data_IF_217558141062
#
_entry.id   IF_217558141062
#
_cell.length_a   1.000
_cell.length_b   1.000
_cell.length_c   1.000
_cell.angle_alpha   90.00
_cell.angle_beta   90.00
_cell.angle_gamma   90.00
#
_symmetry.space_group_name_H-M   'P 1'
#
loop_
_entity.id
_entity.type
_entity.pdbx_description
1 polymer ?
#
# COMPACT_ATOMS: atom_id res chain seq x y z
N UNK A 1 -1.69 -16.14 1.52
CA UNK A 1 -2.80 -15.81 0.22
C UNK A 1 -2.01 -16.40 -0.84
N UNK A 2 -1.04 -16.69 -0.88
CA UNK A 2 -0.43 -17.06 -2.61
C UNK A 2 1.48 -17.02 -2.18
N UNK A 3 1.68 -17.06 -3.38
CA UNK A 3 2.83 -17.06 -3.33
C UNK A 3 3.40 -15.68 -4.90
N UNK A 4 5.20 -15.70 -5.03
CA UNK A 4 5.29 -14.51 -5.93
C UNK A 4 5.66 -15.39 -7.29
N UNK A 5 6.24 -14.82 -7.79
CA UNK A 5 6.80 -15.66 -9.46
C UNK A 5 7.55 -16.48 -9.09
N UNK A 6 8.37 -16.41 -8.03
CA UNK A 6 9.47 -17.45 -7.82
C UNK A 6 9.09 -18.34 -6.59
N UNK A 7 8.22 -18.17 -6.24
CA UNK A 7 7.20 -19.54 -5.30
C UNK A 7 7.48 -18.87 -3.52
N UNK A 8 8.02 -17.46 -3.77
CA UNK A 8 8.67 -17.04 -2.10
C UNK A 8 6.39 -16.61 -1.52
N UNK A 9 6.05 -17.25 -0.46
CA UNK A 9 5.62 -17.15 0.16
C UNK A 9 4.70 -15.57 0.62
N UNK A 10 3.36 -15.30 0.16
CA UNK A 10 2.82 -14.01 0.36
C UNK A 10 2.00 -13.93 1.66
N UNK A 11 2.19 -13.48 3.03
CA UNK A 11 1.48 -13.75 3.99
C UNK A 11 0.46 -12.75 4.46
N UNK A 12 -0.66 -12.68 4.32
CA UNK A 12 -1.57 -11.61 5.58
C UNK A 12 -2.12 -12.41 6.71
N UNK A 13 -1.73 -11.08 7.72
CA UNK A 13 -1.85 -10.96 8.98
C UNK A 13 -3.44 -10.46 8.75
N UNK A 14 -4.27 -10.88 9.54
CA UNK A 14 -5.73 -10.54 10.00
C UNK A 14 -6.03 -10.51 11.25
N UNK A 15 -6.19 -8.65 11.88
CA UNK A 15 -6.30 -8.72 13.34
C UNK A 15 -8.00 -8.35 13.39
N UNK A 16 -8.70 -8.12 14.45
CA UNK A 16 -10.01 -7.51 14.72
C UNK A 16 -10.89 -8.14 14.21
N UNK A 17 -12.33 -7.58 14.33
CA UNK A 17 -13.33 -8.10 13.74
C UNK A 17 -14.33 -7.13 13.70
N UNK A 18 -14.45 -6.09 13.71
CA UNK A 18 -15.00 -4.94 13.39
C UNK A 18 -15.58 -4.98 11.71
N UNK A 19 -16.66 -4.29 12.25
CA UNK A 19 -17.50 -4.05 10.51
C UNK A 19 -16.78 -2.88 9.84
N UNK A 20 -15.82 -2.26 10.45
CA UNK A 20 -14.69 -1.30 9.21
C UNK A 20 -13.47 -2.01 8.79
N UNK A 21 -13.43 -2.18 7.72
CA UNK A 21 -12.31 -3.21 7.32
C UNK A 21 -11.31 -2.53 6.48
N UNK A 22 -10.21 -2.29 6.86
CA UNK A 22 -8.95 -1.68 6.27
C UNK A 22 -7.55 -2.65 5.74
N UNK A 23 -7.39 -2.51 4.95
CA UNK A 23 -6.21 -3.12 3.98
C UNK A 23 -4.97 -2.33 4.20
N UNK A 24 -3.71 -2.43 4.32
CA UNK A 24 -1.98 -2.05 5.13
C UNK A 24 -1.50 -2.98 4.16
N UNK A 25 -0.78 -2.24 3.00
CA UNK A 25 0.28 -2.91 2.04
C UNK A 25 1.58 -2.50 2.44
N UNK A 26 2.58 -3.53 2.64
CA UNK A 26 3.86 -3.46 2.36
C UNK A 26 4.84 -3.89 1.53
N UNK A 27 6.21 -3.63 1.13
CA UNK A 27 6.65 -4.07 -0.47
C UNK A 27 6.21 -4.22 -1.43
N UNK A 28 5.40 -3.24 -1.71
CA UNK A 28 5.13 -3.22 -3.17
C UNK A 28 6.32 -3.00 -4.36
N UNK A 29 6.85 -2.72 -3.96
CA UNK A 29 8.75 -2.08 -4.49
C UNK A 29 9.85 -2.74 -3.37
N UNK A 30 10.13 -3.88 -4.58
CA UNK A 30 11.07 -4.70 -3.34
C UNK A 30 11.93 -3.98 -2.64
N UNK A 31 12.84 -2.63 -3.24
CA UNK A 31 14.05 -2.28 -2.43
C UNK A 31 13.04 -0.82 -1.92
N UNK A 32 12.30 -0.19 -1.24
CA UNK A 32 11.27 0.31 -0.60
C UNK A 32 11.59 -0.26 0.81
N UNK A 33 12.33 -0.45 1.49
CA UNK A 33 12.39 -0.49 2.56
C UNK A 33 12.18 -0.06 3.91
N UNK A 34 11.85 0.98 3.52
CA UNK A 34 11.75 1.87 5.13
C UNK A 34 10.27 1.93 5.75
N UNK A 35 9.34 1.68 5.27
CA UNK A 35 8.04 1.03 5.72
C UNK A 35 7.88 -0.21 6.10
N UNK A 36 9.07 -1.41 5.95
CA UNK A 36 8.84 -2.31 6.57
C UNK A 36 8.96 -2.48 7.91
N UNK A 37 9.46 -1.86 9.08
CA UNK A 37 9.35 -1.85 10.56
C UNK A 37 7.96 -1.44 10.70
N UNK A 38 7.35 -0.69 10.04
CA UNK A 38 5.87 0.16 10.46
C UNK A 38 4.78 -0.99 10.22
N UNK A 39 5.10 -1.64 9.18
CA UNK A 39 4.71 -3.05 9.18
C UNK A 39 4.59 -4.13 10.04
N UNK A 40 5.38 -3.90 10.83
CA UNK A 40 5.92 -5.23 11.58
C UNK A 40 5.51 -4.88 13.21
N UNK A 41 5.83 -3.81 13.76
CA UNK A 41 5.28 -2.73 14.76
C UNK A 41 3.63 -2.75 14.33
N UNK A 42 2.80 -2.34 13.60
CA UNK A 42 1.20 -1.86 13.74
C UNK A 42 0.43 -3.42 14.05
N UNK A 43 0.89 -4.64 14.35
CA UNK A 43 -0.38 -5.05 14.87
C UNK A 43 0.16 -5.22 16.35
N UNK A 44 1.04 -4.41 17.31
CA UNK A 44 1.14 -4.22 18.78
C UNK A 44 0.22 -3.38 18.89
N UNK A 45 0.64 -2.33 18.05
CA UNK A 45 0.64 -0.95 18.68
C UNK A 45 -1.49 -0.71 18.10
N UNK A 46 -1.99 -1.61 16.83
CA UNK A 46 -3.50 -1.94 17.07
C UNK A 46 -4.04 -2.69 18.09
N UNK A 47 -3.38 -3.41 18.54
CA UNK A 47 -3.96 -4.19 19.77
C UNK A 47 -3.79 -3.22 20.65
N UNK A 48 -2.98 -2.57 21.23
CA UNK A 48 -2.51 -1.36 22.35
C UNK A 48 -3.55 -0.95 21.80
N UNK A 49 -4.44 -0.33 20.76
CA UNK A 49 -4.87 0.75 20.62
C UNK A 49 -6.46 0.27 21.01
N UNK A 50 -6.88 -0.70 20.96
CA UNK A 50 -8.08 -1.37 21.32
C UNK A 50 -9.23 -1.66 20.03
N UNK A 51 -8.42 -1.50 18.99
CA UNK A 51 -9.34 -1.50 17.99
C UNK A 51 -10.07 -2.76 17.00
N UNK A 52 -9.90 -3.95 18.02
CA UNK A 52 -10.77 -5.19 17.86
C UNK A 52 -11.74 -5.55 16.75
N UNK A 53 -12.77 -4.34 18.23
CA UNK A 53 -14.24 -4.32 18.05
C UNK A 53 -14.60 -3.38 17.10
N UNK A 54 -13.53 -2.44 16.80
CA UNK A 54 -14.27 -1.53 15.55
C UNK A 54 -13.72 -1.73 14.14
N UNK A 55 -12.92 -2.14 14.48
CA UNK A 55 -11.81 -2.86 13.10
C UNK A 55 -11.44 -4.00 12.96
N UNK A 56 -12.07 -4.46 11.33
CA UNK A 56 -10.76 -5.30 10.69
C UNK A 56 -9.81 -5.21 9.93
N UNK A 57 -8.38 -5.66 10.62
CA UNK A 57 -7.36 -5.28 9.81
C UNK A 57 -7.05 -6.22 9.12
N UNK A 58 -6.71 -6.06 7.81
CA UNK A 58 -5.94 -7.31 7.11
C UNK A 58 -4.28 -6.27 6.61
N UNK A 59 -3.29 -6.81 6.94
CA UNK A 59 -1.94 -6.37 6.68
C UNK A 59 -1.25 -7.56 5.82
N UNK A 60 -1.00 -7.06 4.73
CA UNK A 60 0.25 -7.76 3.80
C UNK A 60 1.11 -7.73 3.59
N UNK A 61 2.15 -8.39 4.18
CA UNK A 61 3.31 -8.01 4.89
C UNK A 61 4.23 -7.57 3.92
N UNK A 62 4.44 -8.25 3.21
CA UNK A 62 5.41 -8.00 1.85
C UNK A 62 4.81 -8.21 -0.08
N UNK A 63 4.25 -7.83 -0.58
CA UNK A 63 4.03 -7.85 -1.72
C UNK A 63 4.51 -8.61 -2.85
N UNK A 64 5.94 -8.21 -2.75
CA UNK A 64 6.57 -8.34 -4.00
C UNK A 64 8.18 -8.92 -3.04
N UNK A 65 7.90 -10.31 -2.83
CA UNK A 65 8.73 -10.77 -1.31
C UNK A 65 10.15 -11.08 -2.56
N UNK A 66 10.13 -11.31 -3.85
CA UNK A 66 11.00 -11.56 -5.29
C UNK A 66 12.05 -10.22 -5.05
N UNK A 67 11.52 -8.72 -5.65
CA UNK A 67 12.00 -7.96 -5.46
C UNK A 67 12.93 -7.57 -4.11
N UNK A 68 11.96 -7.51 -2.69
CA UNK A 68 12.50 -7.50 -2.11
C UNK A 68 14.11 -7.92 -1.88
N UNK A 69 13.92 -9.16 -2.11
CA UNK A 69 15.23 -10.49 -2.08
C UNK A 69 16.41 -9.66 -2.98
N UNK A 70 16.09 -9.24 -4.19
CA UNK A 70 16.89 -9.38 -5.28
C UNK A 70 17.22 -7.70 -4.95
N UNK A 71 16.62 -6.99 -3.91
CA UNK A 71 17.24 -4.97 -3.78
C UNK A 71 16.13 -4.36 -5.34
N UNK A 72 15.12 -4.43 -5.59
CA UNK A 72 15.18 -4.28 -7.07
C UNK A 72 13.70 -3.64 -6.64
N UNK A 73 13.21 -2.31 -7.24
CA UNK A 73 11.69 -1.82 -7.32
C UNK A 73 10.42 -3.20 -8.02
N UNK A 74 11.04 -3.87 -9.09
CA UNK A 74 10.22 -4.58 -10.00
C UNK A 74 9.87 -5.81 -8.79
N UNK A 75 8.99 -6.95 -9.72
CA UNK A 75 9.20 -8.56 -8.90
C UNK A 75 10.25 -9.33 -10.42
N UNK A 76 10.27 -10.52 -10.01
CA UNK A 76 11.16 -11.48 -10.77
C UNK A 76 11.05 -11.27 -12.05
N UNK A 77 9.91 -10.93 -12.63
CA UNK A 77 9.80 -10.84 -13.85
C UNK A 77 10.19 -9.22 -14.61
N UNK A 78 10.39 -8.65 -13.63
CA UNK A 78 10.93 -7.38 -14.05
C UNK A 78 9.34 -6.31 -14.69
N UNK A 79 8.68 -6.88 -13.54
CA UNK A 79 7.23 -5.97 -13.84
C UNK A 79 7.18 -4.99 -12.20
N UNK A 80 6.57 -3.69 -12.59
CA UNK A 80 6.46 -2.91 -11.38
C UNK A 80 4.67 -3.32 -11.48
N UNK A 81 4.87 -3.82 -10.27
CA UNK A 81 3.60 -4.75 -9.60
C UNK A 81 2.71 -3.53 -9.61
N UNK A 82 2.86 -2.27 -9.51
CA UNK A 82 2.09 -0.99 -8.85
C UNK A 82 1.76 -0.63 -10.60
N UNK A 83 2.04 -1.24 -11.28
CA UNK A 83 2.16 -0.50 -12.96
C UNK A 83 0.93 -1.51 -13.17
N UNK A 84 0.71 -3.28 -12.82
CA UNK A 84 -0.13 -4.08 -13.54
C UNK A 84 -1.34 -4.25 -12.72
N UNK A 85 -1.86 -3.20 -12.36
CA UNK A 85 -3.50 -3.59 -11.76
C UNK A 85 -4.25 -2.87 -13.65
N UNK A 86 -5.85 -3.56 -13.34
CA UNK A 86 -6.31 -3.81 -14.10
C UNK A 86 -7.46 -2.28 -14.23
N UNK A 87 -6.43 -0.86 -14.25
CA UNK A 87 -6.99 0.54 -14.00
C UNK A 87 -7.70 1.02 -15.72
N UNK A 88 -8.20 1.67 -15.58
CA UNK A 88 -9.09 2.02 -17.14
C UNK A 88 -7.86 3.03 -17.82
N UNK A 89 -6.57 3.22 -17.10
CA UNK A 89 -5.67 4.30 -17.95
C UNK A 89 -3.94 2.67 -17.51
N UNK A 90 -4.31 1.56 -17.61
CA UNK A 90 -3.29 1.22 -17.93
C UNK A 90 -2.92 1.15 -18.87
N UNK A 91 -1.75 1.39 -19.32
CA UNK A 91 -0.50 0.92 -20.21
C UNK A 91 0.30 0.26 -20.41
N UNK A 92 -0.28 -0.86 -21.89
CA UNK A 92 0.57 -2.06 -22.22
C UNK A 92 1.75 -1.49 -23.35
N UNK A 93 1.89 -0.23 -23.83
CA UNK A 93 3.05 0.13 -24.01
C UNK A 93 3.87 0.11 -23.54
N UNK A 94 4.04 0.43 -22.52
CA UNK A 94 5.20 0.78 -21.06
C UNK A 94 5.38 -0.76 -20.73
N UNK A 95 6.88 -1.19 -20.91
CA UNK A 95 7.29 -2.47 -20.97
C UNK A 95 7.40 -3.23 -19.40
N UNK A 96 7.55 -1.94 -18.22
CA UNK A 96 6.95 -2.32 -16.67
C UNK A 96 5.63 -2.26 -16.58
N UNK A 97 5.01 -2.46 -17.05
CA UNK A 97 3.47 -2.51 -16.73
C UNK A 97 2.92 -4.29 -17.06
N UNK A 98 4.09 -4.84 -17.95
CA UNK A 98 3.31 -6.10 -18.60
C UNK A 98 2.34 -5.96 -19.47
N UNK A 99 2.11 -7.23 -20.06
CA UNK A 99 1.60 -7.22 -21.40
C UNK A 99 -0.06 -7.25 -21.54
N UNK A 100 -0.26 -7.39 -20.13
CA UNK A 100 -1.55 -7.26 -19.64
C UNK A 100 -2.01 -6.64 -18.57
N UNK A 101 -3.05 -6.34 -17.92
CA UNK A 101 -3.07 -6.41 -16.42
C UNK A 101 -3.30 -8.05 -16.00
N UNK A 102 -2.53 -7.83 -14.47
CA UNK A 102 -2.66 -8.98 -13.94
C UNK A 102 -2.00 -10.22 -14.47
N UNK A 103 -1.04 -9.72 -15.49
CA UNK A 103 0.01 -11.13 -15.90
C UNK A 103 0.56 -11.60 -14.32
N UNK A 104 0.77 -10.43 -13.50
CA UNK A 104 1.93 -11.28 -12.26
C UNK A 104 0.89 -11.61 -11.39
N UNK A 105 1.50 -12.80 -10.55
CA UNK A 105 0.99 -13.58 -9.30
C UNK A 105 0.52 -12.11 -8.21
N UNK A 106 1.61 -11.28 -7.95
CA UNK A 106 1.37 -10.51 -7.17
C UNK A 106 0.20 -9.41 -6.80
N UNK A 107 0.19 -9.09 -8.26
CA UNK A 107 -0.87 -8.09 -8.36
C UNK A 107 -2.50 -8.67 -8.89
N UNK A 108 -2.44 -9.83 -9.06
CA UNK A 108 -3.70 -10.77 -8.70
C UNK A 108 -4.02 -11.12 -7.30
N UNK A 109 -2.69 -11.46 -6.62
CA UNK A 109 -3.07 -11.35 -5.20
C UNK A 109 -3.88 -10.00 -4.30
N UNK A 110 -3.40 -8.84 -4.90
CA UNK A 110 -3.50 -7.71 -3.69
C UNK A 110 -5.11 -8.07 -4.57
N UNK A 111 -5.60 -7.86 -5.88
CA UNK A 111 -6.93 -7.68 -6.51
C UNK A 111 -7.57 -8.34 -5.95
N UNK A 112 -7.35 -9.54 -5.64
CA UNK A 112 -8.13 -10.24 -4.84
C UNK A 112 -8.71 -10.40 -3.41
N UNK A 113 -7.84 -10.01 -2.88
CA UNK A 113 -8.08 -9.58 -1.12
C UNK A 113 -8.74 -8.18 -1.19
N UNK A 114 -8.41 -7.02 -2.27
CA UNK A 114 -9.13 -6.08 -2.36
C UNK A 114 -10.94 -6.29 -2.92
N UNK A 115 -11.05 -7.08 -3.41
CA UNK A 115 -12.29 -7.70 -3.97
C UNK A 115 -12.95 -8.55 -2.66
N UNK A 116 -12.27 -9.25 -2.49
CA UNK A 116 -12.73 -10.39 -0.95
C UNK A 116 -13.20 -9.76 -0.06
N UNK A 117 -12.16 -8.63 0.40
CA UNK A 117 -11.95 -8.07 1.70
C UNK A 117 -13.58 -6.83 1.68
N UNK A 118 -13.69 -6.47 0.80
CA UNK A 118 -13.90 -5.14 0.21
C UNK A 118 -13.76 -3.64 1.17
N UNK A 119 -12.55 -3.42 1.26
CA UNK A 119 -12.05 -2.67 2.19
C UNK A 119 -12.27 -0.81 2.08
N UNK A 120 -13.14 -0.40 3.20
CA UNK A 120 -13.21 0.70 3.25
C UNK A 120 -12.41 2.11 3.36
N UNK A 121 -10.78 1.41 3.54
CA UNK A 121 -9.68 1.96 3.38
C UNK A 121 -8.45 1.26 2.79
N UNK A 122 -7.57 1.28 2.07
CA UNK A 122 -6.65 1.03 1.27
C UNK A 122 -5.27 1.48 2.17
N UNK A 123 -4.25 1.26 3.02
CA UNK A 123 -3.20 1.94 2.86
C UNK A 123 -2.11 1.87 2.29
N UNK A 124 -1.14 2.10 1.44
CA UNK A 124 0.14 1.34 1.23
C UNK A 124 1.61 2.26 1.22
N UNK A 125 2.62 1.38 1.91
CA UNK A 125 3.67 2.12 2.22
C UNK A 125 4.93 1.98 1.17
N UNK A 126 5.26 3.28 1.25
CA UNK A 126 6.52 3.57 -0.59
C UNK A 126 7.33 4.56 -0.15
N UNK A 127 8.62 4.33 -0.76
CA UNK A 127 9.45 4.89 -0.37
C UNK A 127 9.95 6.12 -1.67
N UNK A 128 10.44 7.37 -1.70
CA UNK A 128 10.84 7.76 -2.45
C UNK A 128 12.33 9.11 -2.23
N UNK A 129 12.90 9.12 -3.46
CA UNK A 129 14.45 10.02 -3.20
C UNK A 129 14.08 11.09 -3.01
N UNK A 130 13.03 12.00 -3.61
CA UNK A 130 12.17 13.29 -3.88
C UNK A 130 12.40 13.94 -2.53
N UNK A 131 10.86 13.43 -1.98
CA UNK A 131 10.23 14.06 -0.83
C UNK A 131 9.13 13.02 -0.28
N UNK A 132 9.07 13.62 1.11
CA UNK A 132 7.78 13.20 1.71
C UNK A 132 6.74 13.30 1.72
N UNK A 133 5.13 12.59 1.42
CA UNK A 133 3.95 12.98 1.50
C UNK A 133 3.32 12.02 1.68
N UNK A 134 2.15 12.58 2.00
CA UNK A 134 1.01 11.40 1.96
C UNK A 134 0.00 11.64 0.82
N UNK A 135 -0.17 10.93 -0.54
CA UNK A 135 -1.07 10.54 -1.63
C UNK A 135 -2.41 10.34 -1.36
N UNK A 136 -3.35 10.34 -1.84
CA UNK A 136 -4.43 9.44 -2.28
C UNK A 136 -5.39 9.70 -3.18
N UNK A 137 -5.85 8.47 -3.55
CA UNK A 137 -7.50 8.09 -4.69
C UNK A 137 -8.26 8.05 -3.83
N UNK A 138 -9.47 8.14 -4.97
CA UNK A 138 -11.00 8.17 -4.31
C UNK A 138 -11.16 9.09 -3.40
N UNK A 139 -12.01 8.51 -2.37
CA UNK A 139 -12.83 9.54 -1.58
C UNK A 139 -12.02 9.79 -0.36
N UNK A 140 -10.61 9.73 -0.27
CA UNK A 140 -9.65 9.80 0.55
C UNK A 140 -8.97 11.28 1.19
N UNK A 141 -9.45 12.19 0.62
CA UNK A 141 -8.86 13.36 0.97
C UNK A 141 -8.91 13.68 2.07
N UNK A 142 -10.32 13.53 3.15
CA UNK A 142 -10.18 14.11 4.31
C UNK A 142 -9.10 12.63 5.31
N UNK A 143 -9.35 12.01 4.92
CA UNK A 143 -8.23 11.00 5.75
C UNK A 143 -6.60 11.17 5.44
N UNK A 144 -6.27 11.95 4.06
CA UNK A 144 -5.36 12.26 3.65
C UNK A 144 -4.63 13.41 5.05
N UNK A 145 -5.71 14.31 5.06
CA UNK A 145 -5.66 15.46 5.93
C UNK A 145 -5.28 15.04 7.36
N UNK A 146 -5.89 14.25 7.56
CA UNK A 146 -6.01 13.95 9.20
C UNK A 146 -4.30 13.11 9.33
N UNK A 147 -4.15 12.51 8.46
CA UNK A 147 -2.87 11.77 8.62
C UNK A 147 -2.07 12.57 8.74
N UNK A 148 -1.89 13.95 7.68
CA UNK A 148 -1.00 14.74 7.27
C UNK A 148 -1.18 15.31 8.64
N UNK A 149 -1.94 16.33 9.46
CA UNK A 149 -1.97 16.35 10.60
C UNK A 149 -1.22 15.68 11.76
N UNK A 150 -1.81 14.53 11.78
CA UNK A 150 -0.82 14.07 12.53
C UNK A 150 0.63 13.67 12.61
N UNK A 151 1.22 13.38 11.37
CA UNK A 151 2.28 12.73 10.56
C UNK A 151 3.21 13.96 10.15
N UNK A 152 2.50 15.05 10.22
CA UNK A 152 3.60 16.50 9.88
C UNK A 152 3.97 16.00 8.24
N UNK A 153 3.79 14.97 7.50
CA UNK A 153 3.53 15.01 5.87
C UNK A 153 2.98 15.48 5.16
N UNK A 154 3.40 16.33 4.33
CA UNK A 154 2.24 17.27 3.00
C UNK A 154 1.26 16.76 2.45
N UNK A 155 -0.18 17.07 2.32
CA UNK A 155 -0.79 16.04 1.29
C UNK A 155 -0.21 16.08 -0.07
N UNK A 156 -0.32 15.47 -0.86
CA UNK A 156 -0.30 15.54 -2.44
C UNK A 156 -1.53 15.04 -3.13
N UNK A 157 -2.11 15.15 -3.66
CA UNK A 157 -3.00 14.81 -4.93
C UNK A 157 -2.56 14.02 -6.24
N UNK A 158 -2.57 13.33 -6.34
CA UNK A 158 -2.04 12.05 -7.60
C UNK A 158 -2.23 12.60 -8.67
N UNK A 159 -2.63 13.58 -9.00
CA UNK A 159 -2.82 14.97 -10.44
C UNK A 159 -2.05 15.86 -10.58
N UNK A 160 -1.19 15.97 -9.13
CA UNK A 160 0.42 17.02 -9.34
C UNK A 160 1.19 16.48 -9.57
N UNK A 161 1.42 14.94 -9.66
CA UNK A 161 2.45 14.35 -10.52
C UNK A 161 2.74 13.60 -11.69
N UNK A 162 3.07 13.10 -11.81
CA UNK A 162 3.31 12.05 -13.34
C UNK A 162 1.78 11.05 -13.13
N UNK A 163 1.60 10.90 -14.26
CA UNK A 163 0.34 9.51 -14.27
C UNK A 163 1.01 8.25 -13.85
N UNK A 164 -0.04 8.22 -13.11
CA UNK A 164 0.54 6.58 -12.54
C UNK A 164 0.03 5.59 -13.46
N UNK A 165 -0.38 4.90 -14.66
CA UNK A 165 -0.83 4.32 -15.08
C UNK A 165 -0.88 2.84 -14.92
N UNK A 166 -1.79 1.94 -14.62
CA UNK A 166 -2.28 1.19 -13.87
C UNK A 166 -2.21 0.76 -12.57
N UNK A 167 -2.04 1.99 -11.80
CA UNK A 167 -1.59 1.87 -10.42
C UNK A 167 -2.71 1.39 -9.14
N UNK A 168 -2.06 0.30 -8.70
CA UNK A 168 -3.04 0.53 -6.92
C UNK A 168 -4.62 1.38 -6.44
N UNK A 169 -3.59 3.15 -6.86
CA UNK A 169 -4.72 3.77 -6.59
C UNK A 169 -5.35 4.34 -7.75
N UNK A 170 -4.64 3.97 -9.11
CA UNK A 170 -5.77 4.17 -10.37
C UNK A 170 -6.80 3.19 -9.95
N UNK A 171 -6.56 1.71 -9.85
CA UNK A 171 -7.38 0.93 -9.95
C UNK A 171 -8.63 0.46 -9.09
N UNK A 172 -7.80 0.75 -7.56
CA UNK A 172 -8.83 0.50 -6.38
C UNK A 172 -9.60 2.29 -6.02
N UNK A 173 -8.94 3.36 -6.16
CA UNK A 173 -9.47 4.49 -6.10
C UNK A 173 -10.57 5.48 -6.89
N UNK A 174 -9.55 5.29 -8.06
CA UNK A 174 -10.19 6.20 -9.20
C UNK A 174 -11.09 4.83 -9.67
N UNK A 175 -11.01 4.29 -10.21
CA UNK A 175 -12.22 3.47 -11.26
C UNK A 175 -13.44 2.75 -10.03
N UNK A 176 -13.13 2.44 -9.08
CA UNK A 176 -13.69 1.41 -7.88
C UNK A 176 -14.51 2.10 -6.89
N UNK A 177 -13.84 3.44 -6.29
CA UNK A 177 -14.34 4.52 -5.48
C UNK A 177 -13.86 4.03 -4.11
N UNK A 178 -13.08 3.32 -3.71
CA UNK A 178 -12.23 2.82 -2.71
C UNK A 178 -11.02 3.81 -2.26
N UNK A 179 -11.56 4.50 -1.27
CA UNK A 179 -10.51 5.12 -0.18
C UNK A 179 -8.93 4.65 -0.55
N UNK A 180 -8.18 5.31 -0.60
CA UNK A 180 -6.87 4.61 -1.08
C UNK A 180 -5.91 6.08 -0.19
N UNK A 181 -4.90 5.40 0.30
CA UNK A 181 -4.04 6.13 1.14
C UNK A 181 -2.20 5.68 0.64
N UNK A 182 -1.41 6.32 -0.23
CA UNK A 182 -0.34 6.21 -0.51
C UNK A 182 1.00 6.57 0.55
N UNK A 183 1.43 6.62 1.48
CA UNK A 183 2.39 7.21 2.22
C UNK A 183 3.74 7.14 1.42
N UNK A 184 3.87 8.17 1.27
CA UNK A 184 5.38 8.52 0.25
C UNK A 184 6.69 8.50 1.71
N UNK A 185 7.76 7.99 2.07
CA UNK A 185 8.43 7.95 3.03
C UNK A 185 9.60 8.55 2.40
N UNK A 186 10.47 9.40 2.96
CA UNK A 186 11.99 9.15 2.16
C UNK A 186 12.90 8.82 2.17
N UNK A 187 13.23 7.95 1.27
CA UNK A 187 13.98 6.75 1.04
C UNK A 187 15.53 6.99 2.04
N UNK A 188 15.77 6.19 2.08
CA UNK A 188 17.21 6.21 2.91
C UNK A 188 17.09 6.15 4.74
N UNK A 189 15.66 6.80 5.03
CA UNK A 189 15.20 7.05 6.45
C UNK A 189 15.28 5.83 7.26
N UNK A 190 15.66 5.97 8.55
CA UNK A 190 15.70 5.01 9.16
C UNK A 190 14.53 4.57 9.86
N UNK A 191 14.24 3.06 9.78
CA UNK A 191 12.81 2.56 9.60
C UNK A 191 12.10 2.72 11.10
N UNK A 192 12.39 2.83 12.25
CA UNK A 192 12.31 3.27 13.38
C UNK A 192 12.06 4.97 13.34
N UNK A 193 12.81 5.72 13.08
CA UNK A 193 11.87 6.88 12.85
C UNK A 193 10.98 7.32 12.23
N UNK A 194 11.00 6.83 10.94
CA UNK A 194 9.69 6.55 9.94
C UNK A 194 8.04 6.00 10.73
N UNK A 195 8.17 5.02 11.76
CA UNK A 195 7.73 4.63 12.73
C UNK A 195 6.80 5.71 13.63
N UNK A 196 8.13 5.74 14.48
CA UNK A 196 7.56 6.98 15.88
C UNK A 196 6.89 8.26 14.78
N UNK A 197 7.16 8.95 13.31
CA UNK A 197 6.69 9.79 12.58
C UNK A 197 4.71 9.50 12.75
N UNK A 198 5.19 8.45 11.61
CA UNK A 198 3.35 8.04 11.32
C UNK A 198 2.64 6.89 12.02
N UNK A 199 3.20 6.26 13.20
CA UNK A 199 2.29 5.59 14.00
C UNK A 199 1.20 6.04 14.31
N UNK A 200 0.78 7.23 14.78
CA UNK A 200 -0.57 7.75 15.44
C UNK A 200 -1.68 8.37 14.43
N UNK A 201 -0.84 8.83 13.35
CA UNK A 201 -1.69 9.39 12.19
C UNK A 201 -1.94 7.53 11.24
N UNK A 202 -1.51 6.64 11.46
CA UNK A 202 -1.81 5.10 10.73
C UNK A 202 -2.69 4.80 11.55
N UNK A 203 -2.47 5.01 12.76
CA UNK A 203 -3.62 4.01 13.60
C UNK A 203 -4.92 5.14 13.63
N UNK A 204 -4.53 6.42 13.71
CA UNK A 204 -5.98 7.94 13.60
C UNK A 204 -6.67 7.26 12.35
N UNK A 205 -6.23 6.97 11.13
CA UNK A 205 -7.01 6.58 9.76
C UNK A 205 -7.23 5.60 9.88
N UNK A 206 -7.16 4.53 10.59
CA UNK A 206 -7.54 3.22 10.22
C UNK A 206 -8.73 3.15 11.42
N UNK A 207 -8.84 3.61 12.42
CA UNK A 207 -10.23 3.57 13.23
C UNK A 207 -10.66 4.64 12.70
N UNK A 208 -10.83 5.40 11.51
CA UNK A 208 -11.95 6.07 11.26
C UNK A 208 -12.48 7.36 11.64
#
# INVERSE_FOLDING_TARGET
VGTSVQGRPIRLLTLGHGPRKVLVIGGIHGDETEGAYSIRELPAAFAEARLDDAVTLAILEDANPDGRAAGTRENANRIDINRNFPASNFDAADPSSGHEPLSQPESRIVRDLIESLNPALIIALHSWTGRQFVNFDGPARALAERFAASSGLPVEESTAFAPTPGSLGSYAGRDRGTAVLTIEVLKGTDPKTVWERIRVALLGVIAG
#
